data_IF_465350694156
#
_entry.id   IF_465350694156
#
_cell.length_a   1.000
_cell.length_b   1.000
_cell.length_c   1.000
_cell.angle_alpha   90.00
_cell.angle_beta   90.00
_cell.angle_gamma   90.00
#
_symmetry.space_group_name_H-M   'P 1'
#
loop_
_entity.id
_entity.type
_entity.pdbx_description
1 polymer ?
#
# COMPACT_ATOMS: atom_id res chain seq x y z
N UNK A 1 20.04 -30.23 10.10
CA UNK A 1 19.78 -28.80 9.53
C UNK A 1 19.39 -28.05 10.28
N UNK A 2 20.05 -27.02 10.30
CA UNK A 2 19.33 -25.66 11.23
C UNK A 2 18.50 -24.70 10.66
N UNK A 3 17.92 -25.17 9.62
CA UNK A 3 16.65 -24.29 9.17
C UNK A 3 15.50 -24.34 9.09
N UNK A 4 14.88 -25.22 9.94
CA UNK A 4 13.26 -25.24 10.33
C UNK A 4 13.22 -24.37 11.19
N UNK A 5 13.61 -22.96 11.24
CA UNK A 5 12.53 -21.81 12.03
C UNK A 5 12.32 -21.16 11.10
N UNK A 6 10.77 -21.53 11.12
CA UNK A 6 9.73 -20.59 9.91
C UNK A 6 10.14 -19.33 10.09
N UNK A 7 10.19 -18.51 9.05
CA UNK A 7 10.29 -17.27 8.69
C UNK A 7 8.95 -16.29 9.17
N UNK A 8 8.33 -17.54 9.96
CA UNK A 8 6.73 -16.96 10.86
C UNK A 8 6.93 -15.72 11.42
N UNK A 9 6.03 -14.88 10.55
CA UNK A 9 5.44 -13.36 11.11
C UNK A 9 6.50 -12.24 10.91
N UNK A 10 7.61 -12.38 9.69
CA UNK A 10 8.30 -11.21 9.71
C UNK A 10 7.34 -10.81 8.33
N UNK A 11 8.11 -9.71 7.67
CA UNK A 11 8.07 -9.26 6.35
C UNK A 11 8.75 -10.01 5.09
N UNK A 12 9.78 -10.40 5.60
CA UNK A 12 10.15 -11.23 4.56
C UNK A 12 10.04 -12.91 4.66
N UNK A 13 8.78 -13.51 5.96
CA UNK A 13 8.19 -14.68 5.50
C UNK A 13 6.83 -14.33 4.72
N UNK A 14 6.71 -13.26 4.52
CA UNK A 14 5.55 -12.81 3.65
C UNK A 14 5.34 -12.91 1.85
N UNK A 15 7.20 -12.45 2.06
CA UNK A 15 7.71 -12.67 0.70
C UNK A 15 8.39 -13.46 0.46
N UNK A 16 8.72 -15.00 1.08
CA UNK A 16 9.05 -15.65 0.85
C UNK A 16 8.03 -16.68 0.61
N UNK A 17 6.83 -16.56 1.32
CA UNK A 17 5.29 -17.79 0.72
C UNK A 17 4.56 -16.54 -0.77
N UNK A 18 4.82 -15.64 -0.55
CA UNK A 18 4.72 -14.83 -2.13
C UNK A 18 5.20 -15.75 -3.13
N UNK A 19 6.73 -15.31 -3.13
CA UNK A 19 7.40 -15.95 -4.37
C UNK A 19 7.00 -17.54 -4.35
N UNK A 20 6.73 -18.30 -3.47
CA UNK A 20 6.26 -19.78 -3.73
C UNK A 20 5.47 -19.76 -3.64
N UNK A 21 4.27 -18.87 -3.41
CA UNK A 21 2.86 -18.73 -4.57
C UNK A 21 3.51 -18.74 -6.17
N UNK A 22 3.89 -17.17 -6.56
CA UNK A 22 4.37 -16.97 -7.58
C UNK A 22 5.07 -18.37 -8.46
N UNK A 23 5.61 -19.39 -7.64
CA UNK A 23 6.15 -20.43 -8.59
C UNK A 23 5.12 -21.59 -8.66
N UNK A 24 4.41 -21.85 -7.74
CA UNK A 24 3.27 -22.61 -8.33
C UNK A 24 2.57 -21.99 -9.23
N UNK A 25 2.23 -20.67 -9.26
CA UNK A 25 0.52 -20.37 -10.08
C UNK A 25 1.09 -19.53 -11.26
N UNK A 26 2.55 -18.88 -11.81
CA UNK A 26 2.79 -18.25 -12.34
C UNK A 26 2.39 -18.74 -13.98
N UNK A 27 2.24 -20.25 -14.26
CA UNK A 27 1.79 -20.77 -15.46
C UNK A 27 0.39 -20.35 -15.73
N UNK A 28 -0.63 -20.16 -14.82
CA UNK A 28 -2.10 -19.74 -15.01
C UNK A 28 -2.15 -18.28 -15.12
N UNK A 29 -1.11 -17.43 -15.34
CA UNK A 29 -0.94 -15.94 -15.66
C UNK A 29 -0.90 -15.92 -17.23
N UNK A 30 -2.17 -14.74 -17.57
CA UNK A 30 -2.52 -15.28 -18.74
C UNK A 30 -2.14 -13.87 -19.59
N UNK A 31 -1.27 -12.69 -19.01
CA UNK A 31 -0.88 -11.56 -19.50
C UNK A 31 0.44 -11.64 -18.69
N UNK A 32 1.77 -12.61 -19.31
CA UNK A 32 2.77 -12.17 -18.88
C UNK A 32 3.67 -11.11 -18.49
N UNK A 33 3.37 -9.92 -19.29
CA UNK A 33 3.64 -8.38 -19.29
C UNK A 33 3.67 -8.16 -17.99
N UNK A 34 2.46 -8.60 -17.15
CA UNK A 34 1.96 -7.70 -16.19
C UNK A 34 2.46 -8.97 -14.97
N UNK A 35 3.29 -9.53 -15.23
CA UNK A 35 4.01 -10.49 -13.97
C UNK A 35 4.36 -9.40 -12.93
N UNK A 36 5.37 -8.21 -13.01
CA UNK A 36 5.48 -7.50 -12.01
C UNK A 36 3.92 -6.80 -10.92
N UNK A 37 3.26 -6.44 -11.49
CA UNK A 37 1.81 -6.25 -10.99
C UNK A 37 1.24 -7.33 -10.40
N UNK A 38 1.32 -8.60 -11.04
CA UNK A 38 0.66 -10.12 -10.15
C UNK A 38 1.96 -10.18 -9.39
N UNK A 39 3.23 -10.12 -9.27
CA UNK A 39 3.54 -10.44 -7.88
C UNK A 39 3.26 -9.25 -6.62
N UNK A 40 3.16 -8.08 -6.78
CA UNK A 40 2.96 -7.25 -6.03
C UNK A 40 1.25 -7.29 -5.14
N UNK A 41 0.45 -8.00 -6.32
CA UNK A 41 -0.91 -8.39 -6.11
C UNK A 41 -0.81 -9.86 -4.80
N UNK A 42 0.17 -11.02 -4.98
CA UNK A 42 0.31 -11.69 -4.33
C UNK A 42 1.25 -11.78 -2.61
N UNK A 43 2.02 -10.61 -2.75
CA UNK A 43 2.86 -10.10 -1.57
C UNK A 43 1.97 -9.56 -0.93
N UNK A 44 1.01 -8.80 -1.41
CA UNK A 44 0.04 -7.75 -0.78
C UNK A 44 -1.09 -8.76 -0.23
N UNK A 45 -1.82 -9.68 -0.90
CA UNK A 45 -2.42 -10.35 -0.29
C UNK A 45 -1.81 -11.61 0.84
N UNK A 46 -0.55 -11.61 0.63
CA UNK A 46 -0.17 -12.92 1.65
C UNK A 46 0.37 -11.57 3.55
N UNK A 47 0.50 -10.30 2.57
CA UNK A 47 0.64 -9.74 3.95
C UNK A 47 -0.48 -9.10 4.32
N UNK A 48 -1.65 -8.84 3.88
CA UNK A 48 -2.91 -8.89 4.35
C UNK A 48 -3.46 -9.96 5.22
N UNK A 49 -3.05 -11.20 4.77
CA UNK A 49 -3.17 -12.80 5.33
C UNK A 49 -2.76 -12.52 6.64
N UNK A 50 -1.80 -12.28 6.65
CA UNK A 50 -0.90 -12.08 8.04
C UNK A 50 -1.05 -11.24 9.00
N UNK A 51 -1.47 -9.80 8.39
CA UNK A 51 -2.22 -8.68 9.19
C UNK A 51 -3.60 -9.27 9.89
N UNK A 52 -4.24 -9.81 9.26
CA UNK A 52 -5.76 -10.43 10.41
C UNK A 52 -5.44 -11.53 10.78
N UNK A 53 -4.34 -12.65 10.74
CA UNK A 53 -3.56 -13.34 11.89
C UNK A 53 -4.20 -13.25 13.29
N UNK A 54 -5.12 -13.45 14.65
CA UNK A 54 -5.47 -13.18 15.95
C UNK A 54 -3.99 -13.46 16.30
N UNK A 55 -3.41 -14.84 16.44
CA UNK A 55 -2.09 -15.25 16.68
C UNK A 55 -0.80 -14.76 16.25
N UNK A 56 -0.87 -13.41 15.39
CA UNK A 56 -0.01 -12.24 14.80
C UNK A 56 1.29 -11.75 16.13
N UNK A 57 2.71 -12.04 16.46
CA UNK A 57 3.15 -11.89 17.33
C UNK A 57 3.12 -9.99 17.18
N UNK A 58 3.26 -9.63 18.25
CA UNK A 58 3.21 -7.92 18.81
C UNK A 58 4.50 -7.35 18.23
N UNK A 59 5.59 -8.32 17.41
CA UNK A 59 6.81 -7.51 17.29
C UNK A 59 6.85 -7.21 15.84
N UNK A 60 6.45 -5.80 15.92
CA UNK A 60 6.89 -4.75 14.99
C UNK A 60 8.55 -4.40 15.15
N UNK A 61 8.88 -5.77 14.39
CA UNK A 61 10.46 -5.27 14.02
C UNK A 61 10.50 -4.66 12.91
N UNK A 62 11.04 -3.30 12.92
CA UNK A 62 10.73 -2.50 11.80
C UNK A 62 12.48 -2.66 11.05
N UNK A 63 12.32 -3.42 10.00
CA UNK A 63 13.39 -3.36 9.06
C UNK A 63 14.33 -2.55 9.00
N UNK A 64 15.81 -3.08 9.74
CA UNK A 64 17.01 -1.43 9.76
C UNK A 64 16.98 -1.02 8.28
N UNK A 65 16.43 0.40 8.30
CA UNK A 65 16.86 0.63 7.57
C UNK A 65 18.73 1.25 7.36
N UNK A 66 18.74 0.68 5.83
CA UNK A 66 20.16 1.09 5.65
C UNK A 66 19.98 2.59 5.31
N UNK A 67 20.94 3.11 6.30
CA UNK A 67 21.39 4.42 6.14
C UNK A 67 22.52 3.89 4.79
N UNK A 68 22.37 5.19 4.14
CA UNK A 68 23.62 4.85 2.98
C UNK A 68 25.06 5.36 3.66
N UNK A 69 26.10 4.94 4.02
CA UNK A 69 27.63 5.22 4.92
C UNK A 69 27.95 6.06 4.04
N UNK A 70 27.93 6.21 3.09
CA UNK A 70 28.65 7.48 1.82
C UNK A 70 28.06 8.89 2.04
N UNK A 71 26.99 9.72 2.84
CA UNK A 71 26.58 10.53 3.31
C UNK A 71 27.32 11.39 4.28
N UNK A 72 27.56 12.57 4.24
CA UNK A 72 28.09 13.07 5.34
C UNK A 72 27.13 13.66 6.31
N UNK A 73 27.41 14.24 7.07
CA UNK A 73 26.39 14.94 8.06
C UNK A 73 25.41 15.59 8.02
N UNK A 74 25.53 16.28 6.86
CA UNK A 74 24.74 17.29 6.19
C UNK A 74 24.10 16.81 5.48
N UNK A 75 24.60 15.90 4.80
CA UNK A 75 23.30 15.01 3.47
C UNK A 75 22.39 14.29 4.35
N UNK A 76 22.81 13.94 5.47
CA UNK A 76 21.96 12.63 6.07
C UNK A 76 20.82 13.45 6.85
N UNK A 77 21.14 14.48 7.50
CA UNK A 77 20.30 15.48 8.01
C UNK A 77 19.14 16.31 7.32
N UNK A 78 19.51 17.00 6.25
CA UNK A 78 18.59 16.69 5.15
C UNK A 78 17.97 15.49 4.62
N UNK A 79 18.61 14.92 4.34
CA UNK A 79 17.60 13.52 3.99
C UNK A 79 16.79 13.23 5.45
N UNK A 80 16.93 13.00 6.45
CA UNK A 80 16.15 12.88 7.53
C UNK A 80 15.02 13.76 8.09
N UNK A 81 14.95 15.18 7.06
CA UNK A 81 14.45 16.09 7.34
C UNK A 81 13.61 15.81 6.14
N UNK A 82 13.80 15.43 5.00
CA UNK A 82 13.00 14.84 3.81
C UNK A 82 11.91 14.29 4.26
N UNK A 83 12.46 12.75 4.87
CA UNK A 83 11.98 12.05 5.09
C UNK A 83 10.99 12.17 6.08
N UNK A 84 10.97 13.06 7.38
CA UNK A 84 9.89 13.47 8.00
C UNK A 84 8.87 14.27 7.63
N UNK A 85 9.25 15.09 6.23
CA UNK A 85 8.25 15.81 5.13
C UNK A 85 7.51 14.82 4.69
N UNK A 86 8.11 13.60 4.17
CA UNK A 86 7.01 12.93 3.41
C UNK A 86 6.03 12.22 4.25
N UNK A 87 7.04 11.55 5.27
CA UNK A 87 6.30 11.09 6.28
C UNK A 87 4.60 11.57 6.53
N UNK A 88 4.76 13.40 7.22
CA UNK A 88 3.87 14.42 7.33
C UNK A 88 2.81 13.91 6.60
N UNK A 89 3.34 14.14 5.28
CA UNK A 89 2.24 14.26 3.57
C UNK A 89 1.28 12.72 3.24
N UNK A 90 2.06 11.68 3.64
CA UNK A 90 1.44 10.19 3.67
C UNK A 90 0.75 10.20 4.90
N UNK A 91 0.85 10.77 6.22
CA UNK A 91 -0.20 10.61 7.20
C UNK A 91 -1.32 11.00 6.92
N UNK A 92 -1.65 12.31 6.37
CA UNK A 92 -2.70 12.58 5.44
C UNK A 92 -3.60 11.75 4.19
N UNK A 93 -3.01 10.58 3.94
CA UNK A 93 -3.75 10.03 2.84
C UNK A 93 -4.27 8.66 3.51
N UNK A 94 -5.13 8.21 2.99
CA UNK A 94 -6.01 6.65 3.59
C UNK A 94 -4.84 6.08 3.34
N UNK A 95 -5.26 4.39 4.33
CA UNK A 95 -4.59 3.05 3.76
C UNK A 95 -4.02 3.02 2.19
N UNK A 96 -5.54 3.22 1.11
CA UNK A 96 -5.51 2.41 -0.36
C UNK A 96 -5.04 3.23 -0.74
N UNK A 97 -5.18 4.79 -0.72
CA UNK A 97 -4.49 5.65 -1.35
C UNK A 97 -3.24 6.10 -1.12
N UNK A 98 -2.39 5.56 0.06
CA UNK A 98 -0.99 5.47 0.30
C UNK A 98 -0.41 4.35 -0.47
N UNK A 99 -0.94 3.03 -0.56
CA UNK A 99 -0.78 1.65 -1.46
C UNK A 99 -0.70 2.09 -2.61
N UNK A 100 -1.98 2.57 -3.12
CA UNK A 100 -1.85 3.03 -4.85
C UNK A 100 -0.73 3.84 -4.79
N UNK A 101 -0.28 5.17 -4.19
CA UNK A 101 0.57 6.69 -4.97
C UNK A 101 1.95 5.36 -4.64
N UNK A 102 2.25 4.68 -3.98
CA UNK A 102 3.30 4.03 -3.59
C UNK A 102 3.64 3.10 -4.71
N UNK A 103 2.83 2.19 -4.95
CA UNK A 103 2.21 1.47 -6.54
C UNK A 103 3.06 2.21 -7.62
N UNK A 104 2.33 3.19 -7.66
CA UNK A 104 2.12 4.21 -9.06
C UNK A 104 4.12 4.89 -8.96
N UNK A 105 4.12 5.32 -7.94
CA UNK A 105 5.56 6.48 -7.66
C UNK A 105 6.68 6.33 -7.72
N UNK A 106 6.90 4.66 -6.83
CA UNK A 106 8.03 4.07 -6.12
C UNK A 106 8.16 2.95 -7.36
N UNK A 107 6.89 2.22 -7.38
CA UNK A 107 7.38 0.56 -8.02
C UNK A 107 7.20 0.75 -9.68
N UNK A 108 6.27 1.91 -10.15
CA UNK A 108 6.00 2.50 -11.48
C UNK A 108 5.16 1.17 -12.01
N UNK A 109 4.07 1.35 -11.50
CA UNK A 109 3.21 0.37 -11.93
C UNK A 109 1.71 0.96 -12.60
N UNK A 110 1.68 0.89 -13.48
CA UNK A 110 0.31 1.65 -14.91
C UNK A 110 -0.45 1.33 -13.84
N UNK A 111 -2.06 2.09 -14.06
CA UNK A 111 -3.18 2.18 -13.46
C UNK A 111 -3.79 0.57 -13.62
N UNK A 112 -3.78 -0.58 -14.60
CA UNK A 112 -4.22 -1.55 -14.49
C UNK A 112 -3.62 -2.62 -13.55
N UNK A 113 -2.57 -2.23 -13.75
CA UNK A 113 -1.71 -3.06 -12.40
C UNK A 113 -2.16 -2.63 -11.17
N UNK A 114 -2.37 -1.36 -10.80
CA UNK A 114 -2.17 -1.00 -9.24
C UNK A 114 -4.04 -1.65 -9.04
N UNK A 115 -4.65 -1.53 -10.60
CA UNK A 115 -6.29 -1.83 -10.29
C UNK A 115 -6.04 -3.12 -9.95
N UNK A 116 -5.37 -4.24 -10.66
CA UNK A 116 -5.05 -5.87 -10.32
C UNK A 116 -4.71 -5.69 -8.61
N UNK A 117 -3.72 -5.16 -8.20
CA UNK A 117 -3.12 -5.31 -6.61
C UNK A 117 -4.28 -5.16 -6.00
N UNK A 118 -4.89 -3.44 -6.02
CA UNK A 118 -5.86 -3.20 -5.00
C UNK A 118 -7.00 -4.08 -5.34
N UNK A 119 -7.66 -4.29 -6.15
CA UNK A 119 -8.39 -5.10 -6.49
C UNK A 119 -9.45 -4.10 -7.11
N UNK A 120 -8.98 -3.23 -7.70
CA UNK A 120 -10.20 -2.14 -8.42
C UNK A 120 -9.87 -1.82 -10.32
N UNK A 121 -10.91 -1.74 -10.80
CA UNK A 121 -10.72 -1.65 -12.29
C UNK A 121 -10.02 -0.43 -12.55
N UNK A 122 -9.15 -0.22 -13.95
CA UNK A 122 -7.95 0.74 -13.86
C UNK A 122 -8.69 2.18 -13.94
N UNK A 123 -9.77 2.53 -14.68
CA UNK A 123 -10.60 3.75 -14.13
C UNK A 123 -10.67 4.44 -12.64
N UNK A 124 -10.69 3.49 -12.16
CA UNK A 124 -11.01 3.51 -10.17
C UNK A 124 -9.77 3.85 -9.86
N UNK A 125 -8.44 2.91 -10.45
CA UNK A 125 -7.07 3.62 -10.12
C UNK A 125 -6.79 4.43 -10.04
N UNK A 126 -7.51 4.73 -11.48
CA UNK A 126 -6.31 6.24 -12.29
C UNK A 126 -7.02 7.61 -11.24
N UNK A 127 -8.72 7.28 -10.80
CA UNK A 127 -9.23 8.37 -10.09
C UNK A 127 -8.62 8.19 -8.63
N UNK A 128 -8.22 7.29 -7.88
CA UNK A 128 -7.72 7.13 -6.52
C UNK A 128 -6.26 7.99 -6.67
N UNK A 129 -5.87 7.38 -7.29
CA UNK A 129 -3.82 7.73 -7.53
C UNK A 129 -4.11 9.46 -7.90
N UNK A 130 -4.95 9.89 -8.25
CA UNK A 130 -5.35 11.33 -9.06
C UNK A 130 -5.34 12.15 -7.72
N UNK A 131 -6.43 11.58 -7.07
CA UNK A 131 -6.84 12.12 -5.53
C UNK A 131 -5.93 12.50 -4.71
N UNK A 132 -5.52 11.03 -4.42
CA UNK A 132 -4.65 10.85 -3.67
C UNK A 132 -3.31 11.69 -3.74
N UNK A 133 -2.74 11.85 -5.32
CA UNK A 133 -1.70 12.79 -5.48
C UNK A 133 -2.00 14.05 -4.97
N UNK A 134 -3.34 14.76 -5.53
CA UNK A 134 -3.03 16.35 -5.12
C UNK A 134 -3.33 16.36 -3.46
N UNK A 135 -4.03 15.52 -3.03
CA UNK A 135 -3.79 15.48 -1.10
C UNK A 135 -2.45 15.20 -0.70
N UNK A 136 -1.50 14.33 -1.22
CA UNK A 136 -0.35 14.26 -1.12
C UNK A 136 0.72 15.74 -1.09
N UNK A 137 -0.10 16.42 -2.33
CA UNK A 137 1.03 17.76 -3.00
C UNK A 137 0.27 18.59 -1.90
N UNK A 138 -0.66 18.75 -1.49
CA UNK A 138 -0.98 20.34 -0.73
C UNK A 138 -0.93 19.40 0.88
N UNK A 139 -0.65 17.90 1.13
CA UNK A 139 -0.35 18.59 2.39
C UNK A 139 1.47 18.63 2.70
N UNK A 140 2.01 18.06 1.91
CA UNK A 140 3.54 18.63 1.88
C UNK A 140 3.92 19.90 1.53
N UNK A 141 3.17 20.38 0.69
CA UNK A 141 3.06 22.25 0.42
C UNK A 141 2.85 22.81 1.91
N UNK A 142 1.88 22.19 2.66
CA UNK A 142 1.59 22.97 3.94
C UNK A 142 2.17 22.23 4.98
N UNK A 143 3.02 21.08 5.12
CA UNK A 143 3.86 20.98 6.21
C UNK A 143 5.00 21.48 5.67
N UNK A 144 5.42 21.55 4.38
CA UNK A 144 7.05 22.31 4.12
C UNK A 144 6.87 24.16 4.26
N UNK A 145 5.69 24.65 4.38
CA UNK A 145 5.35 26.00 4.29
C UNK A 145 5.71 26.29 5.99
N UNK A 146 5.19 25.58 7.14
CA UNK A 146 5.99 25.88 8.20
C UNK A 146 7.17 25.40 8.89
N UNK A 147 7.64 24.50 7.91
CA UNK A 147 9.06 23.76 8.48
C UNK A 147 10.23 25.09 8.17
N UNK A 148 9.76 25.76 6.81
CA UNK A 148 10.87 26.24 5.98
C UNK A 148 10.58 28.02 5.63
N UNK A 149 9.35 28.40 6.21
CA UNK A 149 8.93 29.74 6.19
C UNK A 149 8.04 30.36 7.29
N UNK A 150 7.84 30.49 7.83
CA UNK A 150 7.31 30.85 9.06
C UNK A 150 6.54 32.58 9.27
N UNK A 151 6.52 32.94 7.58
CA UNK A 151 5.58 34.46 7.79
C UNK A 151 4.30 34.20 8.05
N UNK A 152 3.30 33.20 8.28
CA UNK A 152 2.16 32.80 8.85
C UNK A 152 2.00 32.88 10.26
N UNK A 153 2.04 33.56 10.81
CA UNK A 153 1.28 33.31 12.53
C UNK A 153 0.81 32.41 12.95
N UNK A 154 -0.79 32.38 12.10
CA UNK A 154 -1.59 31.00 12.44
C UNK A 154 -1.34 29.78 11.99
N UNK A 155 -0.49 29.72 10.55
CA UNK A 155 0.01 28.33 10.51
C UNK A 155 0.87 27.89 11.25
N UNK A 156 1.85 28.72 12.12
CA UNK A 156 3.04 28.61 12.68
C UNK A 156 2.44 27.88 14.13
N UNK A 157 1.63 28.96 14.88
CA UNK A 157 0.59 28.43 15.79
C UNK A 157 -0.36 27.01 15.46
N UNK A 158 -1.02 26.46 14.44
CA UNK A 158 -1.19 25.19 13.88
C UNK A 158 -0.25 24.39 14.35
N UNK A 159 1.13 24.11 13.77
CA UNK A 159 1.87 23.07 13.62
C UNK A 159 2.56 22.98 15.03
N UNK A 160 2.93 24.04 15.71
CA UNK A 160 3.28 23.81 17.39
C UNK A 160 1.86 22.89 18.08
N UNK A 161 1.05 22.66 17.87
CA UNK A 161 0.44 21.84 18.30
C UNK A 161 0.37 19.97 18.17
N UNK A 162 0.97 19.93 17.01
CA UNK A 162 1.82 18.83 16.48
C UNK A 162 3.20 18.50 17.23
N UNK A 163 3.82 17.59 16.90
CA UNK A 163 5.51 17.19 16.97
C UNK A 163 5.75 16.87 15.59
N UNK A 164 6.56 16.77 14.99
CA UNK A 164 7.51 16.35 14.03
C UNK A 164 8.01 14.82 14.27
N UNK A 165 7.16 14.06 13.05
CA UNK A 165 6.51 14.92 11.40
C UNK A 165 5.06 14.55 12.28
N UNK A 166 4.65 16.15 11.50
CA UNK A 166 3.26 16.55 11.70
C UNK A 166 1.89 15.20 11.38
N UNK A 167 1.07 15.39 12.90
CA UNK A 167 0.27 14.40 12.95
C UNK A 167 -0.72 14.70 11.84
N UNK A 168 -1.95 13.59 11.25
CA UNK A 168 -2.90 13.83 10.56
C UNK A 168 -4.06 15.14 10.57
N UNK A 169 -4.78 14.86 11.72
CA UNK A 169 -5.68 16.51 12.53
C UNK A 169 -4.76 17.51 12.16
N UNK A 170 -3.87 17.70 12.49
CA UNK A 170 -2.31 18.93 12.25
C UNK A 170 -2.20 19.27 10.53
N UNK A 171 -2.05 18.37 9.98
CA UNK A 171 -1.76 18.46 8.49
C UNK A 171 -3.28 18.75 7.53
N UNK A 172 -4.10 18.36 8.26
CA UNK A 172 -5.49 18.82 7.72
C UNK A 172 -5.86 20.09 8.23
N UNK A 173 -5.64 21.02 9.33
CA UNK A 173 -6.12 22.07 10.05
C UNK A 173 -5.02 22.87 8.90
N UNK A 174 -3.56 22.43 8.84
CA UNK A 174 -2.97 23.53 7.50
C UNK A 174 -3.53 23.37 6.41
N UNK A 175 -3.60 22.38 5.68
CA UNK A 175 -4.45 22.10 4.33
C UNK A 175 -5.50 23.10 3.90
N UNK A 176 -6.73 23.29 5.43
CA UNK A 176 -7.79 24.05 5.66
C UNK A 176 -6.85 25.24 5.72
N UNK A 177 -6.54 25.92 6.33
CA UNK A 177 -5.95 27.05 6.27
C UNK A 177 -4.92 27.50 5.37
N UNK A 178 -4.40 26.55 4.32
CA UNK A 178 -3.58 27.61 2.86
C UNK A 178 -5.01 27.68 2.12
N UNK A 179 -6.15 27.01 1.99
CA UNK A 179 -6.67 27.19 0.97
C UNK A 179 -7.43 28.95 1.09
N UNK A 180 -7.61 29.56 2.70
CA UNK A 180 -8.35 30.64 2.36
C UNK A 180 -7.15 31.40 3.00
N UNK A 181 -5.71 31.19 3.06
CA UNK A 181 -4.62 32.60 3.62
C UNK A 181 -3.75 32.59 2.45
N UNK A 182 -3.69 33.46 2.18
CA UNK A 182 -2.83 34.20 0.63
C UNK A 182 -1.79 34.34 0.63
N UNK A 183 -0.88 34.21 1.60
CA UNK A 183 0.14 33.74 2.12
C UNK A 183 0.53 32.89 2.23
N UNK A 184 0.10 31.26 2.45
CA UNK A 184 0.13 30.09 2.69
C UNK A 184 0.03 29.51 1.00
N UNK A 185 -1.40 29.99 0.43
CA UNK A 185 -1.70 29.69 -1.21
C UNK A 185 -0.67 30.15 -1.61
N UNK A 186 0.01 30.84 -1.77
CA UNK A 186 1.62 31.79 -2.61
C UNK A 186 3.00 30.81 -2.47
N UNK A 187 2.64 30.04 -1.73
CA UNK A 187 3.62 28.75 -1.63
C UNK A 187 3.49 27.66 -2.30
N UNK A 188 2.25 27.57 -2.83
CA UNK A 188 2.30 26.19 -3.03
C UNK A 188 2.82 25.53 -4.31
N UNK A 189 3.22 26.38 -5.16
CA UNK A 189 3.72 26.45 -6.45
C UNK A 189 5.33 25.81 -6.35
N UNK A 190 5.75 26.55 -5.17
CA UNK A 190 7.40 26.08 -5.40
C UNK A 190 8.05 24.96 -4.62
N UNK A 191 6.46 24.26 -4.25
CA UNK A 191 7.14 22.66 -3.24
C UNK A 191 7.59 21.66 -4.28
N UNK A 192 8.55 20.76 -4.12
CA UNK A 192 8.89 19.60 -4.41
C UNK A 192 7.92 18.72 -4.41
N UNK A 193 8.33 17.85 -6.11
CA UNK A 193 6.91 17.01 -6.65
C UNK A 193 7.22 15.90 -5.80
N UNK A 194 6.00 15.70 -5.46
CA UNK A 194 5.53 14.28 -4.66
C UNK A 194 6.47 13.10 -4.90
N UNK A 195 6.63 13.13 -6.16
CA UNK A 195 7.03 11.65 -6.99
C UNK A 195 8.60 11.82 -6.26
N UNK A 196 9.48 13.35 -6.11
CA UNK A 196 11.06 13.30 -5.89
C UNK A 196 11.54 12.75 -4.40
N UNK A 197 9.90 13.27 -3.75
CA UNK A 197 9.75 13.20 -2.30
C UNK A 197 10.01 11.73 -1.83
N UNK A 198 9.02 11.10 -2.49
CA UNK A 198 9.20 9.38 -2.20
C UNK A 198 10.62 8.49 -2.55
N UNK A 199 11.70 9.41 -3.27
CA UNK A 199 12.56 8.50 -3.70
C UNK A 199 13.52 8.49 -2.55
N UNK A 200 13.10 9.57 -1.37
CA UNK A 200 14.25 9.87 -0.19
C UNK A 200 13.32 8.71 0.49
N UNK A 201 12.38 7.80 1.09
CA UNK A 201 12.05 7.22 1.51
C UNK A 201 12.96 5.54 1.52
N UNK A 202 13.40 4.99 2.58
CA UNK A 202 13.73 3.68 2.55
C UNK A 202 13.51 2.41 2.02
N UNK A 203 14.65 1.91 1.11
CA UNK A 203 14.18 0.78 0.63
C UNK A 203 14.53 -0.24 2.04
N UNK A 204 13.52 -1.06 2.11
CA UNK A 204 14.48 -2.33 3.24
C UNK A 204 15.08 -3.61 2.56
N UNK A 205 15.94 -3.92 2.71
CA UNK A 205 17.11 -4.73 2.44
C UNK A 205 16.37 -6.06 2.51
N UNK A 206 16.70 -6.80 1.39
CA UNK A 206 16.32 -8.42 1.53
C UNK A 206 17.04 -9.04 2.25
N UNK A 207 16.96 -10.21 2.86
CA UNK A 207 17.60 -10.60 3.40
C UNK A 207 18.37 -11.64 2.79
N UNK A 208 19.67 -11.68 2.99
CA UNK A 208 20.76 -12.25 2.11
C UNK A 208 20.36 -14.07 2.10
N UNK A 209 19.84 -14.85 3.18
CA UNK A 209 18.89 -15.95 3.15
C UNK A 209 18.04 -16.42 2.33
N UNK A 210 17.26 -15.45 2.30
CA UNK A 210 16.04 -15.51 1.61
C UNK A 210 15.74 -16.35 0.37
N UNK A 211 16.74 -16.32 -0.63
CA UNK A 211 16.76 -16.78 -1.57
C UNK A 211 17.10 -18.35 -1.75
N UNK A 212 18.01 -18.46 -0.89
CA UNK A 212 18.14 -19.90 -0.15
C UNK A 212 16.90 -20.61 0.13
N UNK A 213 15.61 -20.03 0.80
CA UNK A 213 14.95 -20.55 1.82
C UNK A 213 13.66 -20.89 0.16
N UNK A 214 14.01 -20.00 -0.55
CA UNK A 214 12.51 -19.58 -1.76
C UNK A 214 13.41 -20.96 -2.34
N UNK A 215 14.49 -21.03 -2.68
CA UNK A 215 14.79 -22.10 -3.73
C UNK A 215 14.68 -23.53 -3.47
N UNK A 216 15.18 -23.61 -1.96
CA UNK A 216 14.77 -25.26 -0.78
C UNK A 216 13.66 -25.54 -1.13
N UNK A 217 12.28 -24.56 -0.45
CA UNK A 217 10.85 -25.00 -0.65
C UNK A 217 10.83 -25.05 -1.75
N UNK A 218 10.90 -24.86 -3.41
CA UNK A 218 10.28 -24.85 -4.32
C UNK A 218 10.98 -26.05 -4.92
N UNK A 219 12.27 -26.63 -4.57
CA UNK A 219 12.89 -27.54 -5.50
C UNK A 219 13.13 -28.97 -4.48
N UNK A 220 13.31 -29.00 -2.54
CA UNK A 220 13.72 -29.98 -2.23
C UNK A 220 12.49 -30.57 -2.14
N UNK A 221 12.26 -31.87 -2.70
CA UNK A 221 11.43 -32.94 -2.04
C UNK A 221 11.01 -33.07 -0.68
N UNK A 222 11.56 -33.27 0.58
CA UNK A 222 11.13 -32.95 1.82
C UNK A 222 10.63 -31.82 2.26
N UNK A 223 10.16 -30.61 1.40
CA UNK A 223 9.27 -29.49 1.33
C UNK A 223 8.33 -29.26 0.52
N UNK A 224 8.04 -30.78 -0.32
CA UNK A 224 6.65 -30.17 -0.91
C UNK A 224 5.56 -30.60 -0.16
N UNK A 225 5.22 -30.71 0.96
CA UNK A 225 4.15 -30.37 1.51
C UNK A 225 4.06 -29.16 2.66
N UNK A 226 5.23 -28.32 2.01
CA UNK A 226 5.16 -26.70 2.53
C UNK A 226 5.13 -25.93 1.63
N UNK A 227 5.35 -26.59 0.48
CA UNK A 227 5.24 -25.67 -1.33
C UNK A 227 3.59 -26.16 -1.26
N UNK A 228 2.81 -27.00 -1.13
CA UNK A 228 1.59 -27.55 -1.27
C UNK A 228 0.44 -26.40 -0.62
N UNK A 229 0.99 -26.11 0.77
CA UNK A 229 0.13 -25.80 1.49
C UNK A 229 0.04 -24.03 1.15
N UNK A 230 1.47 -23.49 0.90
CA UNK A 230 1.75 -22.08 0.72
C UNK A 230 1.06 -22.06 -0.96
N UNK A 231 0.64 -22.72 -1.90
CA UNK A 231 0.61 -22.22 -3.20
C UNK A 231 -1.23 -22.38 -2.74
N UNK A 232 -1.93 -23.50 -1.94
CA UNK A 232 -3.12 -23.57 -2.02
C UNK A 232 -3.58 -22.34 -1.19
N UNK A 233 -3.01 -21.59 -0.08
CA UNK A 233 -3.41 -20.49 0.82
C UNK A 233 -3.40 -19.33 -0.49
N UNK A 234 -2.66 -19.50 -1.68
CA UNK A 234 -2.83 -17.93 -2.55
C UNK A 234 -3.77 -18.07 -2.99
N UNK A 235 -4.57 -19.33 -3.20
CA UNK A 235 -6.07 -19.20 -4.18
C UNK A 235 -6.93 -18.51 -3.20
N UNK A 236 -8.18 -18.06 -3.89
CA UNK A 236 -8.46 -18.14 -5.30
C UNK A 236 -8.15 -17.38 -6.45
N UNK A 237 -7.67 -17.51 -7.91
CA UNK A 237 -7.45 -16.62 -8.60
C UNK A 237 -8.70 -16.51 -9.30
N UNK A 238 -8.81 -15.72 -10.43
CA UNK A 238 -9.42 -15.12 -11.20
C UNK A 238 -9.10 -16.02 -12.74
N UNK A 239 -10.37 -15.10 -13.37
CA UNK A 239 -9.84 -16.25 -15.32
C UNK A 239 -8.78 -15.48 -15.75
N UNK A 240 -7.85 -14.44 -14.95
CA UNK A 240 -7.03 -13.97 -15.72
C UNK A 240 -5.90 -14.47 -14.95
N UNK A 241 -5.87 -15.18 -13.89
CA UNK A 241 -4.92 -16.05 -13.07
C UNK A 241 -4.06 -14.61 -11.97
N UNK A 242 -5.30 -14.04 -11.85
CA UNK A 242 -4.91 -12.50 -10.47
C UNK A 242 -5.22 -13.06 -9.32
N UNK A 243 -4.60 -12.87 -8.04
CA UNK A 243 -5.07 -13.33 -7.05
C UNK A 243 -6.11 -12.68 -6.31
N UNK A 244 -7.29 -12.75 -6.07
CA UNK A 244 -8.66 -12.50 -5.52
C UNK A 244 -8.17 -12.43 -3.92
N UNK A 245 -8.28 -11.17 -3.43
CA UNK A 245 -8.61 -11.28 -2.13
C UNK A 245 -9.39 -11.52 -0.97
N UNK A 246 -9.78 -12.62 -0.65
CA UNK A 246 -10.78 -13.25 0.08
C UNK A 246 -11.78 -11.68 0.97
N UNK A 247 -11.74 -11.21 0.98
CA UNK A 247 -12.67 -10.56 1.29
C UNK A 247 -13.47 -9.20 0.48
N UNK A 248 -13.68 -10.01 -0.93
CA UNK A 248 -14.42 -9.50 -1.96
C UNK A 248 -15.31 -10.56 -1.64
N UNK A 249 -16.90 -10.02 -0.84
CA UNK A 249 -18.12 -10.02 -1.45
C UNK A 249 -18.31 -9.77 -2.61
N UNK A 250 -18.23 -11.13 -3.89
CA UNK A 250 -18.80 -10.47 -5.18
C UNK A 250 -19.71 -9.54 -4.65
N UNK A 251 -19.38 -7.97 -5.61
CA UNK A 251 -20.78 -6.91 -5.64
C UNK A 251 -21.75 -7.93 -5.83
N UNK A 252 -22.86 -7.95 -5.12
CA UNK A 252 -23.94 -8.38 -5.18
C UNK A 252 -24.46 -8.10 -6.73
N UNK A 253 -24.54 -8.83 -7.70
CA UNK A 253 -25.15 -9.13 -8.69
C UNK A 253 -26.69 -8.56 -8.86
N UNK A 254 -26.46 -7.37 -9.25
CA UNK A 254 -28.46 -6.75 -9.19
C UNK A 254 -29.11 -8.09 -9.09
N UNK A 255 -29.64 -8.69 -8.72
CA UNK A 255 -30.71 -9.52 -9.11
C UNK A 255 -32.07 -8.56 -8.67
N UNK A 256 -32.14 -8.06 -9.82
CA UNK A 256 -33.61 -7.83 -10.10
C UNK A 256 -34.71 -8.52 -9.75
N UNK A 257 -35.21 -8.48 -8.49
CA UNK A 257 -36.63 -8.93 -7.98
C UNK A 257 -36.86 -8.56 -8.75
N UNK A 258 -37.36 -9.68 -9.70
CA UNK A 258 -39.32 -10.13 -10.44
C UNK A 258 -39.68 -10.18 -9.18
N UNK A 259 -40.40 -8.85 -8.83
CA UNK A 259 -41.93 -9.25 -8.36
C UNK A 259 -42.97 -10.22 -9.04
N UNK A 260 -42.56 -11.14 -8.12
CA UNK A 260 -44.10 -12.46 -8.41
C UNK A 260 -45.26 -11.66 -8.07
N UNK A 261 -46.06 -11.46 -8.22
CA UNK A 261 -47.06 -10.79 -8.09
C UNK A 261 -47.96 -12.05 -7.86
N UNK A 262 -48.32 -12.19 -6.43
CA UNK A 262 -49.03 -13.45 -6.32
C UNK A 262 -50.49 -12.75 -6.36
N UNK A 263 -51.41 -13.02 -7.06
CA UNK A 263 -52.97 -12.55 -7.63
C UNK A 263 -53.33 -13.46 -6.51
N UNK A 264 -54.02 -12.69 -5.73
CA UNK A 264 -55.21 -13.50 -4.78
C UNK A 264 -56.76 -14.00 -5.39
N UNK A 265 -57.00 -15.49 -5.36
CA UNK A 265 -57.77 -16.14 -5.53
C UNK A 265 -59.35 -15.25 -5.06
N UNK A 266 -60.07 -15.06 -6.18
CA UNK A 266 -61.31 -14.58 -5.75
C UNK A 266 -62.31 -15.06 -4.94
N UNK A 267 -63.26 -14.66 -4.10
CA UNK A 267 -64.35 -15.08 -2.94
C UNK A 267 -65.15 -15.84 -3.86
N UNK A 268 -66.08 -16.76 -3.51
CA UNK A 268 -67.35 -17.05 -3.53
C UNK A 268 -68.27 -16.67 -3.43
N UNK A 269 -69.35 -16.26 -4.54
CA UNK A 269 -70.31 -15.50 -4.20
C UNK A 269 -71.32 -16.42 -2.93
N UNK A 270 -71.90 -15.35 -2.08
CA UNK A 270 -73.18 -15.74 -0.91
C UNK A 270 -75.02 -16.49 -1.67
#
# INVERSE_FOLDING_TARGET
PKWKAPIVGSAAGALHDALIAAYAHVSGLREPDRFRGWLYALVRNECMRRLRDPNRPAERREAPEVEDGFLDGAELAQRMEARQLVHSGLAALRGREREALDLMLRHGLDAAEVGGVLGMDAREATDVTGRARARLDDALAAASSVRHGGDCPDAAAIARRGGWPLPPPVIRELVDHAEFCPVCASRRDGTASAARLLQVMPVAMMPTDLRGHVMATATDPSLAADLEDIAYRAEPFDTWGWPVDDEREPARGGTSRARSGRRSPPRPPS
#
